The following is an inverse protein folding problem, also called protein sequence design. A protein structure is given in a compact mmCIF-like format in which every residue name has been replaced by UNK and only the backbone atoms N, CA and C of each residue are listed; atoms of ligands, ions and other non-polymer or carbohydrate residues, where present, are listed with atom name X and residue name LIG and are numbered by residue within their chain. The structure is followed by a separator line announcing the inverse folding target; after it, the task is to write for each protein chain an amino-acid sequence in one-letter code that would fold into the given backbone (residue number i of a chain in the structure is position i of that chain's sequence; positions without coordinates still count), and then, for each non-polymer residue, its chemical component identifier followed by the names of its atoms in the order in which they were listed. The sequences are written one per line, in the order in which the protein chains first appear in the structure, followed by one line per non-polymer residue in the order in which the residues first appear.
data_IF_538983830760
#
_entry.id   IF_538983830760
#
_cell.length_a   1.000
_cell.length_b   1.000
_cell.length_c   1.000
_cell.angle_alpha   90.00
_cell.angle_beta   90.00
_cell.angle_gamma   90.00
#
_symmetry.space_group_name_H-M   'P 1'
#
loop_
_entity.id
_entity.type
_entity.pdbx_description
1 polymer ?
#
# COMPACT_ATOMS: atom_id res chain seq x y z
N UNK A 1 21.31 -21.79 -1.32
CA UNK A 1 21.09 -20.50 -1.04
C UNK A 1 20.08 -19.72 -0.52
N UNK A 2 19.38 -19.38 -1.81
CA UNK A 2 17.80 -18.56 -1.32
C UNK A 2 17.32 -18.67 -0.39
N UNK A 3 16.93 -20.32 0.15
CA UNK A 3 16.49 -21.04 1.03
C UNK A 3 16.64 -20.26 2.53
N UNK A 4 17.84 -19.79 2.51
CA UNK A 4 18.46 -18.91 3.96
C UNK A 4 18.15 -17.51 4.10
N UNK A 5 17.70 -17.20 2.81
CA UNK A 5 17.23 -15.94 2.83
C UNK A 5 15.91 -15.72 3.90
N UNK A 6 14.70 -16.40 3.32
CA UNK A 6 13.29 -16.92 3.79
C UNK A 6 13.05 -17.04 4.57
N UNK A 7 14.00 -17.89 5.33
CA UNK A 7 13.63 -19.02 6.74
C UNK A 7 14.06 -17.61 7.50
N UNK A 8 14.59 -16.87 7.98
CA UNK A 8 14.93 -16.02 9.11
C UNK A 8 13.47 -14.70 8.58
N UNK A 9 12.86 -14.82 7.55
CA UNK A 9 12.12 -13.54 7.69
C UNK A 9 10.61 -14.37 8.49
N UNK A 10 10.42 -15.42 8.38
CA UNK A 10 9.46 -15.97 8.79
C UNK A 10 9.44 -16.54 10.18
N UNK A 11 10.69 -16.33 10.73
CA UNK A 11 11.02 -16.26 12.15
C UNK A 11 10.76 -14.86 13.04
N UNK A 12 10.67 -13.75 12.40
CA UNK A 12 10.86 -12.42 12.87
C UNK A 12 9.45 -12.45 13.52
N UNK A 13 10.25 -11.21 14.85
CA UNK A 13 8.96 -11.28 15.84
C UNK A 13 7.60 -10.81 15.78
N UNK A 14 6.48 -11.33 16.12
CA UNK A 14 4.48 -11.09 15.75
C UNK A 14 4.45 -9.74 15.86
N UNK A 15 4.79 -8.71 15.02
CA UNK A 15 4.45 -7.13 14.90
C UNK A 15 2.52 -7.66 13.85
N UNK A 16 1.97 -6.35 13.64
CA UNK A 16 1.20 -6.58 12.43
C UNK A 16 1.60 -6.48 11.59
N UNK A 17 2.88 -6.09 10.79
CA UNK A 17 3.19 -6.55 9.64
C UNK A 17 3.72 -8.23 9.33
N UNK A 18 4.41 -8.77 10.43
CA UNK A 18 4.56 -10.61 10.69
C UNK A 18 3.47 -11.19 9.87
N UNK A 19 2.23 -10.52 10.89
CA UNK A 19 0.52 -11.59 10.11
C UNK A 19 0.48 -11.55 8.76
N UNK A 20 0.60 -10.36 7.98
CA UNK A 20 0.46 -10.11 6.49
C UNK A 20 1.78 -10.74 5.58
N UNK A 21 2.75 -10.74 6.06
CA UNK A 21 4.09 -11.28 5.69
C UNK A 21 4.39 -12.99 6.08
N UNK A 22 3.23 -13.20 6.71
CA UNK A 22 3.74 -14.73 7.09
C UNK A 22 3.51 -15.68 6.48
N UNK A 23 2.88 -15.98 5.07
CA UNK A 23 2.82 -17.06 4.87
C UNK A 23 3.87 -16.81 3.36
N UNK A 24 4.18 -15.69 2.92
CA UNK A 24 5.08 -15.52 1.83
C UNK A 24 6.38 -16.29 1.83
N UNK A 25 6.91 -16.10 2.93
CA UNK A 25 7.92 -16.94 3.04
C UNK A 25 8.05 -19.11 2.78
N UNK A 26 6.64 -19.37 3.27
CA UNK A 26 6.58 -20.37 2.98
C UNK A 26 6.40 -20.88 2.00
N UNK A 27 5.31 -19.91 1.26
CA UNK A 27 5.14 -20.38 -0.28
C UNK A 27 6.47 -20.56 -1.42
N UNK A 28 7.66 -18.99 -1.05
CA UNK A 28 8.28 -19.10 -1.67
C UNK A 28 9.28 -20.32 -1.51
N UNK A 29 9.51 -20.59 -0.16
CA UNK A 29 10.06 -21.71 -0.04
C UNK A 29 9.91 -22.93 -0.81
N UNK A 30 8.81 -23.04 -0.92
CA UNK A 30 8.40 -24.84 -1.00
C UNK A 30 7.99 -24.46 -2.85
N UNK A 31 7.89 -23.24 -3.25
CA UNK A 31 8.13 -23.37 -4.75
C UNK A 31 9.40 -23.37 -5.02
N UNK A 32 10.73 -22.64 -4.58
CA UNK A 32 11.33 -22.64 -4.93
C UNK A 32 12.42 -24.34 -4.29
N UNK A 33 11.98 -25.08 -3.72
CA UNK A 33 12.25 -26.79 -3.42
C UNK A 33 12.04 -27.41 -4.81
N UNK A 34 10.44 -27.18 -5.09
CA UNK A 34 9.71 -27.67 -6.00
C UNK A 34 10.53 -27.74 -7.68
N UNK A 35 11.19 -26.24 -7.13
CA UNK A 35 11.28 -26.19 -8.66
C UNK A 35 12.74 -26.42 -8.84
N UNK A 36 13.43 -26.73 -7.96
CA UNK A 36 14.92 -27.08 -8.11
C UNK A 36 14.84 -28.72 -8.06
N UNK A 37 13.87 -29.35 -7.60
CA UNK A 37 13.44 -30.65 -7.90
C UNK A 37 13.38 -31.36 -9.11
N UNK A 38 12.29 -30.43 -10.11
CA UNK A 38 11.62 -30.17 -11.20
C UNK A 38 13.10 -29.69 -12.14
N UNK A 39 13.97 -28.99 -12.32
CA UNK A 39 14.98 -28.50 -12.32
C UNK A 39 16.25 -29.56 -12.43
N UNK A 40 16.40 -30.41 -11.66
CA UNK A 40 17.31 -31.91 -11.61
C UNK A 40 16.73 -33.38 -12.46
N UNK A 41 14.92 -33.29 -12.54
CA UNK A 41 14.93 -34.22 -13.27
C UNK A 41 14.06 -34.10 -14.41
N UNK A 42 13.44 -33.04 -14.67
CA UNK A 42 12.99 -32.39 -15.88
C UNK A 42 13.90 -31.70 -16.93
N UNK A 43 14.41 -31.07 -16.83
CA UNK A 43 15.37 -29.92 -17.41
C UNK A 43 16.42 -31.16 -18.17
N UNK A 44 17.11 -31.95 -17.57
CA UNK A 44 18.14 -32.94 -18.44
C UNK A 44 17.05 -33.80 -19.00
N UNK A 45 15.97 -34.43 -18.68
CA UNK A 45 15.09 -35.04 -19.86
C UNK A 45 14.85 -34.48 -20.84
N UNK A 46 14.84 -33.06 -20.92
CA UNK A 46 14.07 -32.29 -21.77
C UNK A 46 15.27 -31.46 -22.39
N UNK A 47 16.28 -31.35 -21.90
CA UNK A 47 17.74 -31.15 -22.96
C UNK A 47 18.15 -32.26 -23.53
N UNK A 48 18.25 -33.60 -23.00
CA UNK A 48 18.48 -34.84 -23.70
C UNK A 48 17.39 -34.88 -25.28
N UNK A 49 16.15 -34.71 -25.54
CA UNK A 49 15.45 -34.67 -26.43
C UNK A 49 14.93 -33.59 -27.25
N UNK A 50 15.11 -32.31 -26.61
CA UNK A 50 15.16 -30.90 -28.08
C UNK A 50 16.15 -30.28 -28.48
N UNK A 51 17.63 -30.84 -27.48
CA UNK A 51 19.03 -30.36 -27.83
C UNK A 51 20.05 -30.66 -28.93
N UNK A 52 19.73 -31.82 -29.82
CA UNK A 52 20.48 -31.92 -30.52
C UNK A 52 20.40 -31.23 -32.13
N UNK A 53 19.07 -30.46 -32.00
CA UNK A 53 18.28 -29.48 -33.01
C UNK A 53 18.92 -28.29 -33.02
N UNK A 54 19.09 -27.65 -31.74
CA UNK A 54 19.56 -26.10 -31.86
C UNK A 54 21.04 -26.24 -31.45
N UNK A 55 21.83 -26.77 -31.22
CA UNK A 55 23.16 -26.92 -30.00
C UNK A 55 24.39 -26.20 -31.16
N UNK A 56 24.18 -26.35 -32.04
CA UNK A 56 25.72 -25.52 -32.82
C UNK A 56 25.59 -23.97 -32.74
N UNK A 57 24.34 -23.55 -33.11
CA UNK A 57 23.85 -22.22 -32.78
C UNK A 57 24.00 -21.63 -31.46
N UNK A 58 23.59 -22.31 -30.69
CA UNK A 58 23.32 -22.06 -29.35
C UNK A 58 24.72 -21.96 -28.53
N UNK A 59 25.70 -23.22 -28.57
CA UNK A 59 27.32 -23.20 -28.29
C UNK A 59 28.10 -21.81 -29.18
N UNK A 60 27.93 -21.35 -30.21
CA UNK A 60 28.64 -20.48 -30.69
C UNK A 60 28.13 -18.79 -30.20
N UNK A 61 26.60 -19.12 -29.78
CA UNK A 61 26.47 -17.76 -28.75
C UNK A 61 26.94 -17.80 -27.33
N UNK A 62 26.67 -19.14 -26.45
CA UNK A 62 27.44 -19.21 -25.33
C UNK A 62 28.93 -19.00 -25.67
N UNK A 63 29.72 -19.70 -26.61
CA UNK A 63 31.49 -19.56 -26.21
C UNK A 63 31.63 -18.16 -26.66
N UNK A 64 30.25 -17.08 -27.38
CA UNK A 64 30.94 -15.30 -27.92
C UNK A 64 30.87 -14.89 -26.45
N UNK A 65 29.79 -15.27 -25.87
CA UNK A 65 29.29 -14.75 -24.92
C UNK A 65 30.41 -14.68 -23.42
N UNK A 66 30.78 -16.14 -23.30
CA UNK A 66 31.54 -16.44 -22.18
C UNK A 66 33.15 -16.05 -22.41
N UNK A 67 33.75 -15.66 -23.94
CA UNK A 67 34.96 -15.11 -23.97
C UNK A 67 34.76 -13.78 -24.06
N UNK A 68 33.59 -13.05 -24.23
CA UNK A 68 33.34 -12.05 -23.74
C UNK A 68 33.69 -11.20 -22.38
N UNK A 69 32.73 -11.97 -21.56
CA UNK A 69 32.43 -11.90 -19.76
C UNK A 69 34.01 -12.11 -19.77
N UNK A 70 34.95 -12.98 -20.07
CA UNK A 70 36.17 -13.46 -19.82
C UNK A 70 37.12 -12.48 -20.24
N UNK A 71 37.21 -11.97 -21.24
CA UNK A 71 37.62 -10.31 -20.95
C UNK A 71 37.57 -9.47 -20.17
N UNK A 72 36.26 -9.18 -20.30
CA UNK A 72 35.80 -8.07 -19.37
C UNK A 72 36.44 -8.10 -17.93
N UNK A 73 36.19 -9.66 -17.52
CA UNK A 73 36.58 -9.46 -15.90
C UNK A 73 38.22 -9.85 -15.88
N UNK A 74 38.72 -10.01 -16.90
CA UNK A 74 40.81 -10.23 -17.20
C UNK A 74 40.92 -8.91 -17.06
N UNK A 75 39.83 -7.97 -17.69
CA UNK A 75 40.75 -6.10 -18.16
C UNK A 75 39.89 -5.74 -16.73
N UNK A 76 39.15 -6.11 -15.98
CA UNK A 76 38.52 -5.27 -14.83
C UNK A 76 39.86 -5.77 -13.75
N UNK A 77 40.15 -6.99 -13.62
CA UNK A 77 41.05 -7.84 -12.55
C UNK A 77 42.80 -7.03 -13.10
N UNK A 78 42.89 -6.41 -13.87
CA UNK A 78 44.10 -5.96 -14.28
C UNK A 78 44.32 -4.51 -13.63
N UNK A 79 43.04 -3.84 -12.87
CA UNK A 79 42.48 -2.73 -12.70
C UNK A 79 42.06 -2.75 -11.33
N UNK A 80 42.69 -3.50 -10.15
CA UNK A 80 41.64 -3.35 -8.80
C UNK A 80 40.98 -2.31 -8.27
N UNK A 81 41.85 -1.19 -8.85
CA UNK A 81 40.68 0.11 -8.09
C UNK A 81 39.70 1.05 -8.64
N UNK A 82 39.60 0.39 -9.98
CA UNK A 82 38.30 0.56 -11.02
C UNK A 82 36.95 -0.46 -10.33
N UNK A 83 37.57 -1.19 -10.10
CA UNK A 83 36.54 -2.33 -9.86
C UNK A 83 36.07 -2.10 -8.27
N UNK A 84 36.73 -1.53 -7.29
CA UNK A 84 36.62 -0.90 -5.89
C UNK A 84 35.71 0.01 -6.15
N UNK A 85 36.11 1.39 -6.98
CA UNK A 85 35.29 2.32 -7.20
C UNK A 85 34.27 2.07 -7.52
N UNK A 86 34.11 1.41 -8.52
CA UNK A 86 32.49 0.65 -8.63
C UNK A 86 31.83 0.03 -8.06
N UNK A 87 32.16 -0.52 -6.99
CA UNK A 87 31.60 -1.21 -6.26
C UNK A 87 30.90 -0.10 -5.05
N UNK A 88 31.83 0.80 -4.56
CA UNK A 88 31.42 1.67 -3.61
C UNK A 88 30.84 2.71 -4.41
N UNK A 89 30.69 3.08 -5.73
CA UNK A 89 29.76 4.01 -6.41
C UNK A 89 28.01 2.94 -6.15
N UNK A 90 28.49 1.72 -6.24
CA UNK A 90 27.19 1.34 -6.71
C UNK A 90 26.53 1.17 -5.13
N UNK A 91 27.42 0.70 -4.20
CA UNK A 91 27.14 0.88 -2.52
C UNK A 91 26.36 1.93 -1.90
N UNK A 92 27.02 3.13 -2.85
CA UNK A 92 26.69 4.65 -2.34
C UNK A 92 25.50 4.78 -2.78
N UNK A 93 25.39 4.41 -4.32
CA UNK A 93 23.47 4.53 -5.27
C UNK A 93 22.51 4.06 -4.73
N UNK A 94 23.14 2.55 -3.85
CA UNK A 94 22.21 1.78 -3.24
C UNK A 94 21.24 2.84 -1.75
N UNK A 95 22.64 3.43 -1.19
CA UNK A 95 22.59 3.94 0.51
C UNK A 95 21.80 5.27 -0.21
N UNK A 96 22.35 5.45 -0.95
CA UNK A 96 21.25 7.08 -1.03
C UNK A 96 20.08 6.24 -1.36
N UNK A 97 19.54 5.73 -2.43
CA UNK A 97 18.70 5.51 -2.85
C UNK A 97 17.13 4.92 -1.68
N UNK A 98 17.79 4.39 -0.93
CA UNK A 98 17.56 3.90 0.89
C UNK A 98 17.30 4.89 1.58
N UNK A 99 18.12 5.92 1.31
CA UNK A 99 17.53 7.15 2.41
C UNK A 99 16.59 8.04 1.76
N UNK A 100 16.54 7.94 0.21
CA UNK A 100 15.50 9.13 -0.70
C UNK A 100 14.13 8.56 -0.81
N UNK A 101 14.63 7.29 -0.68
CA UNK A 101 12.87 6.68 -0.96
C UNK A 101 11.78 7.16 0.60
N UNK A 102 10.52 7.52 0.06
CA UNK A 102 9.40 7.62 1.31
C UNK A 102 9.01 6.24 1.61
N UNK A 103 9.16 6.39 3.08
CA UNK A 103 8.94 5.36 3.46
C UNK A 103 6.98 5.16 3.91
N UNK A 104 6.28 3.96 2.96
CA UNK A 104 4.90 3.63 3.73
C UNK A 104 4.83 2.59 4.03
N UNK A 105 3.36 2.42 4.96
CA UNK A 105 3.32 1.31 5.32
C UNK A 105 2.55 0.07 4.30
N UNK A 106 1.58 0.38 4.07
CA UNK A 106 0.95 -0.01 2.86
C UNK A 106 0.39 1.02 1.97
N UNK A 107 0.16 1.07 1.07
CA UNK A 107 -0.32 1.59 -0.19
C UNK A 107 -1.95 2.05 -0.02
N UNK A 108 -2.14 3.05 0.00
CA UNK A 108 -4.28 3.43 -0.29
C UNK A 108 -4.40 2.49 -0.88
N UNK A 109 -5.31 1.27 -1.08
CA UNK A 109 -5.74 0.91 -2.37
C UNK A 109 -7.48 0.80 -1.85
N UNK A 110 -7.38 1.38 -3.84
CA UNK A 110 -8.62 1.34 -3.97
C UNK A 110 -9.84 0.76 -3.54
N UNK A 111 -10.80 0.13 -2.98
CA UNK A 111 -11.36 -0.65 -2.14
C UNK A 111 -12.95 -0.65 -3.00
N UNK A 112 -13.03 0.31 -3.46
CA UNK A 112 -14.51 0.70 -4.22
C UNK A 112 -15.58 1.13 -3.34
N UNK A 113 -14.99 1.83 -2.07
CA UNK A 113 -16.16 2.04 -1.40
C UNK A 113 -15.31 3.66 -0.52
N UNK A 114 -15.55 4.79 -0.04
CA UNK A 114 -14.90 5.95 0.69
C UNK A 114 -16.12 6.04 2.50
N UNK A 115 -15.25 6.65 2.89
CA UNK A 115 -16.32 7.30 3.67
C UNK A 115 -15.90 8.66 4.29
N UNK A 116 -17.23 9.18 4.76
CA UNK A 116 -17.40 10.31 5.31
C UNK A 116 -17.83 10.66 6.67
N UNK A 117 -17.04 11.23 7.77
CA UNK A 117 -17.53 11.80 8.52
C UNK A 117 -17.86 13.25 8.45
N UNK A 118 -19.47 13.70 9.00
CA UNK A 118 -19.95 14.49 9.06
C UNK A 118 -20.04 15.41 10.23
N UNK A 119 -19.85 16.48 10.71
CA UNK A 119 -19.22 16.63 12.21
C UNK A 119 -20.06 18.08 11.87
N UNK A 120 -21.18 18.72 12.41
CA UNK A 120 -22.20 20.15 12.89
C UNK A 120 -21.51 20.54 14.14
N UNK A 121 -21.57 22.23 14.31
CA UNK A 121 -21.37 23.10 15.17
C UNK A 121 -22.04 22.05 16.31
N UNK A 122 -21.44 22.04 18.23
CA UNK A 122 -22.11 21.82 19.01
C UNK A 122 -23.12 22.66 19.33
N UNK A 123 -24.06 22.00 19.54
CA UNK A 123 -25.58 21.90 20.09
C UNK A 123 -26.51 21.41 18.95
N UNK A 124 -26.27 21.15 17.71
CA UNK A 124 -27.23 20.78 16.34
C UNK A 124 -28.12 19.62 17.19
N UNK A 125 -28.91 20.08 16.65
CA UNK A 125 -30.42 18.69 17.11
C UNK A 125 -29.67 17.25 16.22
N UNK A 126 -30.20 16.49 16.57
CA UNK A 126 -30.30 15.02 15.40
C UNK A 126 -31.10 15.45 13.82
N UNK A 127 -32.53 16.03 14.14
CA UNK A 127 -33.11 16.65 13.10
C UNK A 127 -32.07 17.37 11.91
N UNK A 128 -31.81 18.11 12.72
CA UNK A 128 -30.79 19.16 11.59
C UNK A 128 -29.23 18.23 10.91
N UNK A 129 -28.80 17.73 12.01
CA UNK A 129 -28.16 16.91 10.70
C UNK A 129 -28.47 15.62 10.03
N UNK A 130 -29.46 15.19 10.14
CA UNK A 130 -30.24 14.38 9.43
C UNK A 130 -30.50 15.08 7.76
N UNK A 131 -31.07 16.28 8.37
CA UNK A 131 -31.39 17.17 7.11
C UNK A 131 -30.12 17.75 6.22
N UNK A 132 -28.37 17.70 6.92
CA UNK A 132 -27.94 18.26 6.40
C UNK A 132 -27.00 16.84 5.87
N UNK A 133 -27.60 15.35 5.96
CA UNK A 133 -26.83 14.62 5.64
C UNK A 133 -27.46 13.73 4.72
N UNK A 134 -29.14 14.35 4.50
CA UNK A 134 -29.78 14.10 3.19
C UNK A 134 -29.74 14.82 2.04
N UNK A 135 -29.16 16.00 2.07
CA UNK A 135 -28.42 16.93 1.57
C UNK A 135 -27.16 16.59 0.72
N UNK A 136 -26.45 16.15 1.95
CA UNK A 136 -25.13 15.67 1.16
C UNK A 136 -25.19 14.24 0.48
N UNK A 137 -26.20 13.40 1.28
CA UNK A 137 -26.69 12.33 0.07
C UNK A 137 -26.81 12.63 -1.40
N UNK A 138 -27.58 13.36 -1.29
CA UNK A 138 -28.47 13.96 -2.53
C UNK A 138 -27.13 14.40 -3.48
N UNK A 139 -26.81 15.04 -3.36
CA UNK A 139 -25.42 15.65 -3.84
C UNK A 139 -24.39 14.28 -4.07
N UNK A 140 -23.86 13.45 -3.07
CA UNK A 140 -23.07 12.00 -3.64
C UNK A 140 -23.76 11.82 -4.73
N UNK A 141 -24.82 11.72 -4.82
CA UNK A 141 -25.83 10.45 -5.53
C UNK A 141 -25.50 11.14 -6.82
N UNK A 142 -25.67 12.64 -7.00
CA UNK A 142 -25.53 13.12 -8.61
C UNK A 142 -23.97 13.19 -9.05
N UNK A 143 -23.03 12.53 -8.67
CA UNK A 143 -21.78 12.24 -8.53
C UNK A 143 -21.58 11.00 -9.71
N UNK A 144 -21.49 11.17 -10.87
CA UNK A 144 -21.46 9.47 -11.79
C UNK A 144 -20.74 8.98 -11.63
N UNK A 145 -19.19 8.89 -10.44
CA UNK A 145 -18.45 7.87 -9.90
C UNK A 145 -18.99 6.89 -8.83
N UNK A 146 -20.48 7.49 -7.68
CA UNK A 146 -21.16 6.84 -6.72
C UNK A 146 -21.92 6.08 -8.03
N UNK A 147 -22.05 4.64 -6.93
CA UNK A 147 -23.20 3.97 -6.71
C UNK A 147 -24.47 3.93 -5.98
N UNK A 148 -23.91 3.91 -4.90
CA UNK A 148 -24.86 4.32 -3.84
C UNK A 148 -24.47 4.69 -2.41
N UNK A 149 -25.14 5.31 -1.69
CA UNK A 149 -24.51 6.05 -0.36
C UNK A 149 -25.57 5.62 1.11
N UNK A 150 -25.16 5.24 2.04
CA UNK A 150 -25.37 4.62 3.43
C UNK A 150 -25.11 5.60 3.88
N UNK A 151 -26.02 6.32 4.63
CA UNK A 151 -25.76 7.55 5.77
C UNK A 151 -26.49 6.85 7.23
N UNK A 152 -25.60 6.90 8.04
CA UNK A 152 -26.17 6.95 9.53
C UNK A 152 -26.45 7.68 10.66
N UNK A 153 -26.88 8.60 10.73
CA UNK A 153 -26.93 9.81 11.87
C UNK A 153 -26.63 9.61 13.07
N UNK A 154 -26.32 10.86 14.04
CA UNK A 154 -25.72 10.22 14.91
C UNK A 154 -24.93 9.58 15.78
N UNK A 155 -23.51 9.34 14.82
CA UNK A 155 -22.62 8.44 14.86
C UNK A 155 -21.45 8.90 14.27
N UNK A 156 -20.65 9.22 14.89
CA UNK A 156 -18.97 9.48 14.24
C UNK A 156 -18.28 8.68 14.30
N UNK A 157 -17.49 8.13 13.40
CA UNK A 157 -16.53 6.80 12.90
C UNK A 157 -15.28 7.36 13.41
N UNK A 158 -15.34 8.89 13.46
CA UNK A 158 -13.53 8.46 13.86
C UNK A 158 -13.21 8.99 15.04
N UNK A 159 -14.21 9.31 16.09
CA UNK A 159 -13.80 9.23 17.49
C UNK A 159 -14.71 7.84 18.28
N UNK A 160 -15.40 7.35 17.16
CA UNK A 160 -16.26 5.96 18.01
C UNK A 160 -17.35 6.80 18.75
N UNK A 161 -17.97 7.71 18.55
CA UNK A 161 -19.19 8.29 19.88
C UNK A 161 -19.92 8.42 18.88
N UNK A 162 -20.95 8.29 19.61
CA UNK A 162 -22.69 8.91 19.33
C UNK A 162 -22.97 9.82 19.68
N UNK A 163 -22.99 11.27 18.94
CA UNK A 163 -23.03 12.63 19.12
C UNK A 163 -24.20 12.96 18.15
N UNK A 164 -25.02 13.41 18.64
CA UNK A 164 -26.47 14.37 18.03
C UNK A 164 -26.26 15.33 16.89
N UNK A 165 -24.87 16.02 16.84
CA UNK A 165 -24.12 16.81 16.02
C UNK A 165 -23.27 15.72 14.99
N UNK A 166 -23.17 14.66 14.72
CA UNK A 166 -22.23 13.56 14.38
C UNK A 166 -22.89 12.60 13.47
N UNK A 167 -22.31 12.57 12.04
CA UNK A 167 -22.81 11.64 11.44
C UNK A 167 -21.92 10.79 10.51
N UNK A 168 -22.28 10.06 9.93
CA UNK A 168 -21.13 8.89 9.38
C UNK A 168 -21.94 8.48 7.74
N UNK A 169 -21.25 8.79 6.45
CA UNK A 169 -21.86 8.69 5.32
C UNK A 169 -21.04 6.77 4.56
N UNK A 170 -21.11 6.17 4.18
CA UNK A 170 -20.38 5.40 3.69
C UNK A 170 -20.87 5.32 2.01
N UNK A 171 -20.19 5.73 1.50
CA UNK A 171 -20.45 5.61 -0.22
C UNK A 171 -19.53 4.92 -0.95
N UNK A 172 -20.41 3.84 -1.61
CA UNK A 172 -19.93 2.85 -2.81
C UNK A 172 -19.68 3.20 -4.06
N UNK A 173 -18.51 3.23 -3.94
CA UNK A 173 -18.24 3.78 -5.78
C UNK A 173 -18.54 2.59 -6.59
N UNK A 174 -18.71 2.99 -8.26
CA UNK A 174 -18.81 2.35 -9.39
C UNK A 174 -17.76 1.27 -9.88
N UNK A 175 -17.83 0.17 -10.20
CA UNK A 175 -16.37 -0.66 -10.78
C UNK A 175 -15.62 0.52 -11.56
N UNK A 176 -14.17 0.15 -11.10
CA UNK A 176 -12.96 1.01 -11.00
C UNK A 176 -12.34 1.61 -13.15
N UNK A 177 -13.55 0.53 -13.94
CA UNK A 177 -13.60 0.43 -15.42
C UNK A 177 -14.38 1.50 -15.64
N UNK A 178 -15.31 2.27 -14.65
CA UNK A 178 -16.55 3.57 -15.06
C UNK A 178 -16.24 4.77 -14.36
N UNK A 179 -15.04 4.55 -13.56
CA UNK A 179 -14.83 5.98 -12.85
C UNK A 179 -13.27 6.39 -13.01
N UNK A 180 -13.12 7.81 -12.51
CA UNK A 180 -11.68 7.98 -12.28
C UNK A 180 -10.81 7.11 -11.27
N UNK A 181 -9.78 7.20 -10.72
CA UNK A 181 -9.02 6.97 -10.06
C UNK A 181 -9.60 7.49 -8.67
N UNK A 182 -9.76 6.83 -7.76
CA UNK A 182 -9.94 6.81 -6.41
C UNK A 182 -9.51 8.51 -5.80
N UNK A 183 -8.43 9.12 -5.51
CA UNK A 183 -8.14 10.06 -5.45
C UNK A 183 -8.57 11.45 -6.02
N UNK A 184 -9.04 11.12 -7.33
CA UNK A 184 -9.74 12.00 -8.22
C UNK A 184 -11.05 12.29 -8.05
N UNK A 185 -11.70 11.35 -7.70
CA UNK A 185 -13.09 11.37 -6.91
C UNK A 185 -13.40 11.28 -5.72
N UNK A 186 -12.25 11.20 -4.78
CA UNK A 186 -12.13 11.67 -3.56
C UNK A 186 -12.15 13.34 -3.15
N UNK A 187 -11.12 13.80 -4.00
CA UNK A 187 -11.39 15.13 -4.45
C UNK A 187 -11.81 15.90 -5.07
N UNK A 188 -12.76 14.99 -5.90
CA UNK A 188 -14.14 16.01 -6.48
C UNK A 188 -15.44 15.91 -5.80
N UNK A 189 -15.36 14.42 -5.07
CA UNK A 189 -17.06 14.70 -4.11
C UNK A 189 -16.18 15.59 -2.90
N UNK A 190 -15.30 15.72 -2.19
CA UNK A 190 -14.85 16.69 -1.24
C UNK A 190 -14.97 18.09 -1.63
N UNK A 191 -14.82 18.61 -2.84
CA UNK A 191 -14.94 19.91 -3.43
C UNK A 191 -16.39 20.30 -3.56
N UNK A 192 -17.27 19.02 -3.69
CA UNK A 192 -18.77 19.19 -3.62
C UNK A 192 -18.95 19.17 -1.94
N UNK A 193 -18.74 18.81 -1.59
CA UNK A 193 -19.42 18.52 0.38
C UNK A 193 -18.95 19.61 0.79
N UNK A 194 -17.86 20.89 0.70
CA UNK A 194 -17.04 21.82 0.36
C UNK A 194 -18.84 22.89 0.56
N UNK A 195 -19.72 22.44 -0.32
CA UNK A 195 -20.37 23.61 -0.50
C UNK A 195 -22.01 23.51 0.44
N UNK A 196 -21.43 22.82 1.60
CA UNK A 196 -22.38 22.75 2.60
C UNK A 196 -22.19 23.34 4.05
N UNK A 197 -22.02 24.74 4.00
CA UNK A 197 -21.09 25.08 5.09
C UNK A 197 -21.92 25.23 6.11
N UNK A 198 -23.11 24.62 6.21
CA UNK A 198 -23.52 23.71 7.59
C UNK A 198 -22.88 22.87 8.60
N UNK A 199 -22.26 21.79 8.38
CA UNK A 199 -21.17 21.13 8.89
C UNK A 199 -20.18 21.03 7.99
N UNK A 200 -18.96 20.50 8.76
CA UNK A 200 -17.99 20.46 8.56
C UNK A 200 -17.64 18.72 7.96
N UNK A 201 -17.42 18.06 7.10
CA UNK A 201 -17.73 16.95 5.96
C UNK A 201 -16.29 16.68 5.22
N UNK A 202 -15.60 16.00 6.22
CA UNK A 202 -14.22 15.23 5.67
C UNK A 202 -14.14 13.85 5.26
N UNK A 203 -13.84 13.62 3.88
CA UNK A 203 -13.84 12.17 3.06
C UNK A 203 -13.10 11.55 3.88
N UNK A 204 -12.72 10.04 3.81
CA UNK A 204 -11.55 9.38 3.79
C UNK A 204 -11.54 7.68 3.22
N UNK A 205 -10.82 7.40 3.06
CA UNK A 205 -10.49 6.15 2.23
C UNK A 205 -10.40 4.72 3.78
N UNK A 206 -11.22 3.59 3.21
CA UNK A 206 -11.02 2.97 4.80
C UNK A 206 -9.14 2.26 4.57
N UNK A 207 -9.17 2.23 5.95
CA UNK A 207 -7.42 1.35 5.70
C UNK A 207 -7.43 -0.12 5.20
N UNK A 208 -6.51 -0.47 4.37
CA UNK A 208 -6.21 -2.02 3.74
C UNK A 208 -6.49 -3.27 4.85
N UNK A 209 -6.40 -2.71 6.44
CA UNK A 209 -6.25 -3.50 7.07
C UNK A 209 -7.49 -3.62 8.27
N UNK A 210 -8.36 -4.17 8.15
CA UNK A 210 -9.77 -3.78 9.21
C UNK A 210 -8.59 -4.30 10.50
N UNK A 211 -8.72 -3.43 11.39
CA UNK A 211 -8.07 -3.55 13.01
C UNK A 211 -6.99 -2.61 12.97
N UNK A 212 -6.36 -2.14 12.40
CA UNK A 212 -5.32 -0.89 12.42
C UNK A 212 -5.76 0.57 12.72
N UNK A 213 -7.23 0.85 12.61
CA UNK A 213 -7.82 2.48 12.59
C UNK A 213 -8.74 2.23 11.97
N UNK A 214 -9.40 3.38 11.95
CA UNK A 214 -10.44 3.97 11.34
C UNK A 214 -10.21 4.90 10.16
N UNK A 215 -8.93 5.09 9.96
CA UNK A 215 -9.04 5.77 8.99
C UNK A 215 -6.92 5.79 8.58
N UNK A 216 -7.38 6.34 7.03
CA UNK A 216 -5.41 6.11 6.47
C UNK A 216 -5.13 6.32 6.52
N UNK A 217 -3.64 6.63 7.22
CA UNK A 217 -2.75 7.70 7.90
C UNK A 217 -2.06 7.42 8.84
N UNK A 218 -1.43 8.63 9.72
CA UNK A 218 -1.07 9.04 11.10
C UNK A 218 -2.03 8.84 12.11
N UNK A 219 -1.87 8.27 12.80
CA UNK A 219 -3.03 8.50 14.40
C UNK A 219 -1.24 8.79 15.46
N UNK A 220 -1.99 9.80 16.41
CA UNK A 220 -0.99 10.48 16.89
C UNK A 220 -1.86 10.77 18.23
N UNK A 221 -1.14 10.49 19.19
CA UNK A 221 -1.35 10.74 20.45
C UNK A 221 -0.63 11.22 21.90
N UNK A 222 -1.45 12.51 21.48
CA UNK A 222 -0.60 13.43 22.65
C UNK A 222 -0.89 13.30 23.95
N UNK A 223 -0.13 12.93 24.73
CA UNK A 223 -0.24 13.09 26.20
C UNK A 223 0.43 13.92 26.82
N UNK A 224 -0.21 14.58 27.96
CA UNK A 224 -0.05 15.41 28.93
C UNK A 224 0.81 14.75 30.13
N UNK A 225 2.20 14.27 29.81
CA UNK A 225 3.43 13.80 30.33
C UNK A 225 3.32 14.22 31.99
N UNK A 226 2.91 15.46 32.15
CA UNK A 226 2.91 16.62 33.58
C UNK A 226 1.67 16.69 34.02
N UNK A 227 0.76 16.00 33.66
CA UNK A 227 -0.41 16.22 34.45
C UNK A 227 -1.22 17.92 34.63
N UNK A 228 -1.14 18.50 33.38
CA UNK A 228 -1.65 19.36 32.83
C UNK A 228 -3.13 19.67 32.45
N UNK A 229 -3.27 20.22 33.13
CA UNK A 229 -4.93 20.79 32.66
C UNK A 229 -5.55 20.63 31.47
N UNK A 230 -6.61 20.36 30.98
CA UNK A 230 -6.94 20.25 29.24
C UNK A 230 -7.30 21.85 28.80
N UNK A 231 -7.56 22.90 30.15
CA UNK A 231 -7.43 24.08 29.51
C UNK A 231 -6.54 25.15 29.65
N UNK A 232 -5.37 23.91 29.85
CA UNK A 232 -4.26 25.43 29.35
C UNK A 232 -3.74 25.79 27.88
N UNK A 233 -4.58 24.77 27.14
CA UNK A 233 -4.55 24.83 25.74
C UNK A 233 -5.25 25.94 25.14
N UNK A 234 -6.23 26.39 25.31
CA UNK A 234 -7.40 27.52 24.49
C UNK A 234 -6.53 28.64 24.96
N UNK A 235 -5.37 29.29 24.79
CA UNK A 235 -5.01 30.72 24.09
C UNK A 235 -3.74 30.67 23.48
#
# INVERSE_FOLDING_TARGET
MLLAVFVPGGAAPRGSSASCTGSLPWTLSTAVALSSLVALTLTPALCALLLPAVWRAFNRLLDGTRDGYGRLVGWMNRRPWLALAATVAAGALVAFSFTSMPKGFLPQEDQGYLFASVQLPEAASLERTEAVMAQARKLLMANPAVEDVIQVSGFNILNGTSASNGGFISVMLKDWHQRPPLDAVMADIQRQLLSLPEATIMTFAPPTLPGLGNASGFDLRILAQAGQSSRSWSR
#
